data_IF_673934243434
#
_entry.id   IF_673934243434
#
_cell.length_a   1.000
_cell.length_b   1.000
_cell.length_c   1.000
_cell.angle_alpha   90.00
_cell.angle_beta   90.00
_cell.angle_gamma   90.00
#
_symmetry.space_group_name_H-M   'P 1'
#
loop_
_entity.id
_entity.type
_entity.pdbx_description
1 polymer ?
#
# COMPACT_ATOMS: atom_id res chain seq x y z
N UNK A 1 -4.20 -5.68 -19.86
CA UNK A 1 -3.87 -7.01 -19.28
C UNK A 1 -5.50 -7.07 -18.42
N UNK A 2 -6.03 -8.28 -18.31
CA UNK A 2 -7.09 -8.74 -17.55
C UNK A 2 -6.19 -8.09 -15.65
N UNK A 3 -6.94 -7.02 -15.04
CA UNK A 3 -6.90 -7.26 -13.51
C UNK A 3 -6.66 -8.43 -13.26
N UNK A 4 -5.78 -8.67 -12.07
CA UNK A 4 -6.03 -9.58 -11.40
C UNK A 4 -7.16 -9.56 -10.28
N UNK A 5 -7.84 -10.67 -9.49
CA UNK A 5 -9.19 -10.86 -9.25
C UNK A 5 -8.46 -11.08 -7.57
N UNK A 6 -8.89 -10.32 -7.00
CA UNK A 6 -8.95 -10.35 -5.25
C UNK A 6 -8.18 -11.88 -4.75
N UNK A 7 -8.70 -12.82 -5.35
CA UNK A 7 -8.18 -14.46 -4.91
C UNK A 7 -7.09 -14.54 -5.35
N UNK A 8 -6.51 -14.40 -6.86
CA UNK A 8 -5.09 -14.60 -7.01
C UNK A 8 -4.62 -13.62 -6.56
N UNK A 9 -5.05 -12.29 -6.56
CA UNK A 9 -3.77 -11.25 -6.00
C UNK A 9 -3.53 -11.76 -4.44
N UNK A 10 -4.23 -12.66 -3.96
CA UNK A 10 -3.90 -13.44 -2.09
C UNK A 10 -3.16 -14.36 -2.51
N UNK A 11 -3.21 -15.13 -3.13
CA UNK A 11 -2.35 -16.52 -3.94
C UNK A 11 -0.93 -15.46 -3.86
N UNK A 12 -0.49 -14.99 -4.46
CA UNK A 12 0.60 -14.27 -4.52
C UNK A 12 1.37 -13.43 -3.90
N UNK A 13 0.49 -13.11 -3.10
CA UNK A 13 1.03 -12.29 -1.91
C UNK A 13 1.95 -12.84 -0.88
N UNK A 14 1.83 -14.08 -0.97
CA UNK A 14 2.72 -15.65 -0.10
C UNK A 14 4.46 -14.95 -0.65
N UNK A 15 5.04 -14.56 -1.45
CA UNK A 15 6.09 -14.40 -1.92
C UNK A 15 6.28 -12.88 -1.82
N UNK A 16 7.65 -12.45 -1.51
CA UNK A 16 8.30 -11.27 -1.50
C UNK A 16 8.70 -10.96 -2.76
N UNK A 17 8.35 -9.22 -3.03
CA UNK A 17 8.30 -8.81 -4.49
C UNK A 17 7.07 -9.79 -5.43
N UNK A 18 6.01 -10.15 -4.87
CA UNK A 18 4.56 -10.26 -5.37
C UNK A 18 4.48 -8.96 -6.40
N UNK A 19 3.70 -9.49 -7.98
CA UNK A 19 3.61 -8.80 -8.70
C UNK A 19 2.05 -8.78 -8.58
N UNK A 20 1.28 -7.24 -8.14
CA UNK A 20 0.00 -6.91 -7.56
C UNK A 20 -0.56 -5.48 -8.74
N UNK A 21 0.05 -5.50 -9.32
CA UNK A 21 -0.03 -4.29 -10.24
C UNK A 21 -1.22 -4.28 -10.86
N UNK A 22 -1.58 -3.28 -10.86
CA UNK A 22 -3.48 -2.85 -11.12
C UNK A 22 -4.52 -3.73 -10.27
N UNK A 23 -4.18 -4.40 -9.63
CA UNK A 23 -4.69 -5.81 -9.02
C UNK A 23 -5.86 -4.80 -8.06
N UNK A 24 -7.31 -5.37 -8.12
CA UNK A 24 -8.26 -4.93 -7.17
C UNK A 24 -8.34 -5.60 -5.67
N UNK A 25 -8.03 -5.07 -4.88
CA UNK A 25 -7.50 -5.07 -3.41
C UNK A 25 -8.37 -4.30 -2.25
N UNK A 26 -9.70 -3.80 -3.14
CA UNK A 26 -10.10 -2.60 -2.53
C UNK A 26 -11.02 -3.64 -0.73
N UNK A 27 -11.22 -2.79 0.48
CA UNK A 27 -11.43 -3.20 1.27
C UNK A 27 -11.00 -4.96 1.44
N UNK A 28 -9.68 -5.01 1.33
CA UNK A 28 -8.83 -5.99 1.74
C UNK A 28 -8.52 -6.41 2.61
N UNK A 29 -8.13 -7.54 4.07
CA UNK A 29 -7.63 -7.43 5.01
C UNK A 29 -6.22 -7.83 4.50
N UNK A 30 -5.25 -7.00 4.69
CA UNK A 30 -4.08 -6.84 4.22
C UNK A 30 -3.00 -6.40 5.70
N UNK A 31 -3.55 -6.82 6.93
CA UNK A 31 -3.36 -6.78 8.20
C UNK A 31 -2.04 -7.88 8.15
N UNK A 32 -0.58 -7.04 8.82
CA UNK A 32 0.64 -7.71 9.43
C UNK A 32 0.80 -8.36 8.26
N UNK A 33 0.84 -8.70 6.46
CA UNK A 33 1.17 -9.01 5.80
C UNK A 33 2.75 -8.69 4.99
N UNK A 34 3.17 -9.57 4.75
CA UNK A 34 4.61 -9.50 3.90
C UNK A 34 4.38 -9.10 2.77
N UNK A 35 3.99 -7.49 2.22
CA UNK A 35 4.65 -7.19 0.89
C UNK A 35 5.81 -6.67 0.50
N UNK A 36 7.03 -6.87 0.92
CA UNK A 36 8.60 -6.69 1.04
C UNK A 36 8.35 -6.41 -0.67
N UNK A 37 9.19 -5.31 -1.36
CA UNK A 37 9.63 -5.33 -2.67
C UNK A 37 8.26 -5.58 -3.18
N UNK A 38 6.73 -5.94 -3.64
CA UNK A 38 6.28 -6.20 -4.08
C UNK A 38 5.67 -5.10 -5.27
N UNK A 39 4.99 -5.14 -6.40
CA UNK A 39 5.19 -4.03 -7.31
C UNK A 39 3.06 -4.26 -7.23
N UNK A 40 2.99 -2.87 -6.93
CA UNK A 40 1.42 -2.65 -6.36
C UNK A 40 1.25 -1.31 -7.04
N UNK A 41 1.56 -0.70 -8.41
CA UNK A 41 2.09 0.07 -9.12
C UNK A 41 0.49 0.24 -9.51
N UNK A 42 -0.35 1.22 -9.65
CA UNK A 42 -2.09 1.35 -10.09
C UNK A 42 -3.39 0.78 -9.13
N UNK A 43 -2.79 -0.18 -8.09
CA UNK A 43 -3.71 -1.36 -7.60
C UNK A 43 -4.72 0.00 -6.95
N UNK A 44 -5.99 -0.80 -6.91
CA UNK A 44 -7.14 -0.14 -5.72
C UNK A 44 -6.78 -0.88 -4.47
N UNK A 45 -6.47 -0.31 -3.72
CA UNK A 45 -6.44 -0.68 -2.23
C UNK A 45 -7.30 0.50 -1.49
N UNK A 46 -8.26 0.91 -2.11
CA UNK A 46 -9.55 1.81 -1.47
C UNK A 46 -10.01 0.89 0.05
N UNK A 47 -9.80 1.55 1.18
CA UNK A 47 -10.27 0.68 2.54
C UNK A 47 -9.84 -0.55 2.08
N UNK A 48 -8.52 -0.47 2.21
CA UNK A 48 -7.83 -1.93 2.37
C UNK A 48 -7.69 -1.80 4.08
N UNK A 49 -7.47 -2.87 4.76
CA UNK A 49 -6.65 -2.54 6.40
C UNK A 49 -4.98 -2.85 5.44
N UNK A 50 -4.15 -2.36 5.89
CA UNK A 50 -3.18 -2.59 6.01
C UNK A 50 -2.14 -2.46 7.35
N UNK A 51 -3.17 -2.31 8.34
CA UNK A 51 -1.89 -1.76 9.43
C UNK A 51 -0.99 -3.43 9.82
N UNK A 52 -0.23 -2.63 10.92
CA UNK A 52 1.23 -3.53 10.80
C UNK A 52 1.79 -4.00 9.58
N UNK A 53 1.43 -3.67 8.28
CA UNK A 53 1.67 -4.54 6.89
C UNK A 53 3.39 -4.27 6.73
N UNK A 54 3.71 -5.04 5.96
CA UNK A 54 5.54 -4.90 5.76
C UNK A 54 5.73 -4.39 4.13
N UNK A 55 6.28 -2.58 3.95
CA UNK A 55 5.86 -2.75 2.77
C UNK A 55 7.14 -2.08 2.36
N UNK A 56 8.11 -2.58 3.26
CA UNK A 56 9.55 -2.36 2.90
C UNK A 56 9.90 -2.24 1.54
N UNK A 57 10.31 -1.07 0.64
CA UNK A 57 10.75 -1.06 -0.42
C UNK A 57 9.81 -1.27 -1.51
N UNK A 58 8.32 -1.50 -1.21
CA UNK A 58 6.91 -2.09 -1.97
C UNK A 58 7.01 -0.44 -3.06
N UNK A 59 6.59 -0.77 -4.44
CA UNK A 59 6.55 -0.13 -5.39
C UNK A 59 4.52 0.33 -5.06
N UNK A 60 4.10 1.33 -4.91
CA UNK A 60 2.44 1.66 -5.14
C UNK A 60 2.67 3.25 -5.93
N UNK A 61 3.57 3.71 -7.38
CA UNK A 61 3.03 4.54 -7.59
C UNK A 61 1.84 4.69 -8.35
N UNK A 62 0.74 5.37 -8.05
CA UNK A 62 -0.19 5.58 -8.45
C UNK A 62 -1.49 4.61 -8.22
N UNK A 63 -1.03 4.35 -7.05
CA UNK A 63 -2.16 3.38 -6.13
C UNK A 63 -3.08 4.46 -5.67
N UNK A 64 -4.17 3.58 -5.08
CA UNK A 64 -5.82 4.18 -4.71
C UNK A 64 -5.79 3.81 -2.93
N UNK A 65 -5.43 4.57 -2.11
CA UNK A 65 -5.56 4.12 -0.82
C UNK A 65 -6.43 5.27 -0.16
N UNK A 66 -6.99 5.38 -0.76
CA UNK A 66 -8.42 6.22 -0.20
C UNK A 66 -9.10 5.69 0.86
N UNK A 67 -9.00 5.96 2.09
CA UNK A 67 -9.77 5.69 3.20
C UNK A 67 -8.69 4.43 4.18
N UNK A 68 -7.51 3.90 3.03
CA UNK A 68 -7.21 3.17 3.80
C UNK A 68 -6.25 2.87 5.02
N UNK A 69 -6.39 1.76 6.03
CA UNK A 69 -5.72 2.08 7.38
C UNK A 69 -4.19 1.25 7.42
N UNK A 70 -3.44 2.03 7.28
CA UNK A 70 -2.45 1.96 7.54
C UNK A 70 -1.34 1.78 8.64
N UNK A 71 -1.85 2.11 9.93
CA UNK A 71 -1.64 2.40 11.08
C UNK A 71 -0.21 1.01 11.49
N UNK A 72 0.43 1.83 11.97
CA UNK A 72 1.90 1.24 12.40
C UNK A 72 2.67 0.03 10.85
N UNK A 73 2.19 0.41 9.76
CA UNK A 73 2.36 -0.19 8.47
C UNK A 73 4.15 0.39 8.62
N UNK A 74 5.21 -0.87 8.08
CA UNK A 74 6.36 -0.27 8.16
C UNK A 74 6.24 0.18 6.40
N UNK A 75 6.71 1.33 5.82
CA UNK A 75 6.74 2.29 4.76
C UNK A 75 7.97 2.44 4.27
N UNK A 76 9.26 1.88 5.24
CA UNK A 76 10.57 2.46 5.04
C UNK A 76 10.85 2.17 3.50
N UNK A 77 11.47 3.27 2.90
CA UNK A 77 12.04 3.11 1.41
C UNK A 77 11.13 2.71 0.31
N UNK A 78 9.52 2.94 0.47
CA UNK A 78 8.00 2.38 -0.57
C UNK A 78 8.26 3.63 -1.38
N UNK A 79 7.55 3.43 -2.33
CA UNK A 79 7.60 4.55 -3.55
C UNK A 79 6.23 4.59 -3.72
N UNK A 80 5.51 5.85 -3.20
CA UNK A 80 4.06 6.42 -2.96
C UNK A 80 4.10 7.23 -3.95
N UNK A 81 4.73 7.55 -4.96
CA UNK A 81 4.48 8.59 -5.49
C UNK A 81 3.15 8.60 -6.60
N UNK A 82 2.54 9.66 -6.43
CA UNK A 82 1.11 9.83 -7.21
C UNK A 82 0.45 9.21 -6.25
N UNK A 83 0.34 8.29 -5.51
CA UNK A 83 -0.32 7.85 -4.50
C UNK A 83 -2.05 8.76 -3.83
N UNK A 84 -2.89 8.34 -3.88
CA UNK A 84 -4.01 8.48 -3.72
C UNK A 84 -3.93 8.41 -1.87
N UNK A 85 -3.77 9.17 -1.13
CA UNK A 85 -4.34 8.74 0.43
C UNK A 85 -5.47 9.33 0.95
N UNK A 86 -6.11 9.98 0.73
CA UNK A 86 -7.45 10.21 0.92
C UNK A 86 -7.98 10.26 2.08
N UNK A 87 -7.64 10.54 3.22
CA UNK A 87 -8.13 9.86 4.47
C UNK A 87 -8.24 8.39 5.09
N UNK A 88 -6.72 8.28 4.30
CA UNK A 88 -5.79 6.90 4.71
C UNK A 88 -5.56 7.53 6.38
N UNK A 89 -5.14 6.62 7.53
CA UNK A 89 -4.91 6.26 8.34
C UNK A 89 -3.42 5.94 8.67
N UNK A 90 -2.34 7.20 8.92
CA UNK A 90 -0.78 6.49 9.12
C UNK A 90 -0.41 6.74 10.38
N UNK A 91 -1.07 6.79 11.17
CA UNK A 91 -0.37 7.18 12.48
C UNK A 91 0.11 6.04 13.15
N UNK A 92 1.56 6.12 13.34
CA UNK A 92 2.83 4.97 13.84
C UNK A 92 3.18 4.73 12.30
N UNK A 93 2.70 4.94 11.28
CA UNK A 93 3.50 4.48 10.04
C UNK A 93 4.91 4.89 9.73
N UNK A 94 5.96 4.29 9.52
CA UNK A 94 7.39 4.19 9.59
C UNK A 94 7.80 4.74 7.64
N UNK A 95 8.04 5.92 7.83
CA UNK A 95 8.25 6.30 6.21
C UNK A 95 9.46 7.20 6.19
N UNK A 96 10.43 6.28 6.34
CA UNK A 96 11.51 6.88 7.00
C UNK A 96 12.43 6.66 5.05
N UNK A 97 12.72 7.77 4.24
CA UNK A 97 13.09 7.16 3.01
C UNK A 97 12.05 7.37 1.69
N UNK A 98 10.69 6.86 2.39
CA UNK A 98 9.67 7.18 1.35
C UNK A 98 9.86 7.90 0.30
N UNK A 99 9.43 7.59 -0.99
CA UNK A 99 8.97 8.50 -1.98
C UNK A 99 7.47 9.16 -1.95
N UNK A 100 7.22 10.67 -1.39
CA UNK A 100 6.02 10.85 -1.63
C UNK A 100 5.62 12.34 -2.22
N UNK A 101 6.57 11.72 -3.55
CA UNK A 101 6.32 12.55 -4.22
C UNK A 101 4.77 12.60 -5.32
N UNK A 102 4.11 13.91 -5.25
CA UNK A 102 2.66 14.07 -5.69
C UNK A 102 1.52 13.30 -5.06
N UNK A 103 1.76 12.79 -3.50
CA UNK A 103 0.84 11.91 -2.93
C UNK A 103 -0.43 13.02 -2.85
N UNK A 104 -1.79 12.34 -3.26
CA UNK A 104 -2.92 13.27 -2.81
C UNK A 104 -3.23 13.04 -1.43
N UNK A 105 -4.17 13.88 -0.81
CA UNK A 105 -5.00 14.11 0.08
C UNK A 105 -4.38 13.33 1.70
N UNK A 106 -3.09 12.74 1.57
CA UNK A 106 -2.64 12.66 2.97
C UNK A 106 -2.80 13.74 3.94
N UNK A 107 -3.28 12.79 5.02
CA UNK A 107 -2.58 13.74 6.30
C UNK A 107 -1.42 12.86 7.26
N UNK A 108 -0.09 13.36 6.75
CA UNK A 108 0.92 12.71 7.66
C UNK A 108 0.90 12.92 9.58
N UNK A 109 0.21 13.56 9.75
CA UNK A 109 -0.03 13.54 11.57
C UNK A 109 0.15 12.43 11.97
N UNK A 110 1.11 12.14 12.81
CA UNK A 110 1.52 11.06 13.65
C UNK A 110 1.83 9.59 12.92
N UNK A 111 2.49 9.97 11.65
CA UNK A 111 3.32 9.04 10.90
C UNK A 111 4.67 9.07 11.84
N UNK A 112 5.65 8.17 11.31
CA UNK A 112 6.97 8.40 12.17
C UNK A 112 8.15 8.27 11.23
#
# INVERSE_FOLDING_TARGET
MPTLTKAEALLKMAQAGANLKDADLSGADLSDRILQAADLSGADLSGADLSGAYLFRADLPGADLTGADLTGANLVWTNLSGADLSGADLSGADLLGANLGNVIGADFTGAL
#
